data_IF_595391025312
#
_entry.id   IF_595391025312
#
_cell.length_a   1.000
_cell.length_b   1.000
_cell.length_c   1.000
_cell.angle_alpha   90.00
_cell.angle_beta   90.00
_cell.angle_gamma   90.00
#
_symmetry.space_group_name_H-M   'P 1'
#
loop_
_entity.id
_entity.type
_entity.pdbx_description
1 polymer ?
#
# COMPACT_ATOMS: atom_id res chain seq x y z
N UNK A 1 27.64 -15.41 17.33
CA UNK A 1 26.39 -15.60 16.04
C UNK A 1 25.72 -14.62 15.31
N UNK A 2 26.80 -14.27 13.90
CA UNK A 2 26.16 -13.21 13.09
C UNK A 2 25.16 -13.85 12.26
N UNK A 3 24.15 -13.24 11.74
CA UNK A 3 22.64 -13.89 11.08
C UNK A 3 22.79 -13.29 9.75
N UNK A 4 23.14 -14.04 8.38
CA UNK A 4 23.48 -13.38 7.02
C UNK A 4 22.08 -12.37 6.38
N UNK A 5 21.04 -12.30 7.11
CA UNK A 5 20.12 -11.51 6.64
C UNK A 5 19.98 -10.57 7.61
N UNK A 6 19.65 -9.32 7.66
CA UNK A 6 19.07 -7.88 7.87
C UNK A 6 17.47 -7.94 8.27
N UNK A 7 16.88 -8.82 9.18
CA UNK A 7 15.39 -8.60 9.92
C UNK A 7 14.98 -7.26 10.43
N UNK A 8 14.95 -6.26 9.11
CA UNK A 8 14.19 -5.08 10.00
C UNK A 8 13.02 -4.64 8.61
N UNK A 9 12.41 -4.02 8.83
CA UNK A 9 11.13 -3.11 8.15
C UNK A 9 11.14 -1.95 8.29
N UNK A 10 10.96 -0.81 7.46
CA UNK A 10 10.31 0.19 7.71
C UNK A 10 9.20 0.21 7.26
N UNK A 11 7.97 1.09 7.67
CA UNK A 11 6.89 0.76 7.85
C UNK A 11 6.42 2.85 7.80
N UNK A 12 5.36 3.22 6.93
CA UNK A 12 4.77 4.66 7.40
C UNK A 12 3.17 4.36 7.67
N UNK A 13 2.56 4.96 8.19
CA UNK A 13 1.50 4.83 8.87
C UNK A 13 1.27 6.40 8.49
N UNK A 14 -0.08 6.20 7.65
CA UNK A 14 -0.65 7.23 7.09
C UNK A 14 -2.13 7.34 7.07
N UNK A 15 -2.75 8.54 7.26
CA UNK A 15 -4.21 9.18 7.44
C UNK A 15 -4.92 8.68 5.78
N UNK A 16 -4.24 8.84 4.83
CA UNK A 16 -4.60 9.19 3.44
C UNK A 16 -4.14 7.87 2.71
N UNK A 17 -4.74 7.33 1.71
CA UNK A 17 -4.54 6.19 0.90
C UNK A 17 -3.92 5.97 -0.08
N UNK A 18 -3.11 6.93 0.31
CA UNK A 18 -1.79 7.15 -1.05
C UNK A 18 -0.65 6.15 -1.10
N UNK A 19 -0.70 4.60 -1.05
CA UNK A 19 -0.13 3.31 -0.86
C UNK A 19 0.97 3.34 -2.08
N UNK A 20 0.26 3.41 -3.46
CA UNK A 20 1.50 3.73 -4.89
C UNK A 20 2.42 4.62 -4.61
N UNK A 21 2.06 5.33 -3.89
CA UNK A 21 3.02 7.01 -4.03
C UNK A 21 4.05 6.47 -2.95
N UNK A 22 3.29 6.31 -1.63
CA UNK A 22 4.43 6.09 -0.90
C UNK A 22 5.82 4.88 -0.94
N UNK A 23 4.72 3.79 -1.48
CA UNK A 23 5.92 2.46 -2.02
C UNK A 23 6.68 2.94 -2.64
N UNK A 24 6.60 3.48 -3.50
CA UNK A 24 7.49 4.04 -4.66
C UNK A 24 8.63 5.32 -4.30
N UNK A 25 8.00 6.29 -3.22
CA UNK A 25 9.00 7.34 -2.66
C UNK A 25 10.14 6.73 -1.76
N UNK A 26 9.38 5.23 -0.57
CA UNK A 26 9.27 4.79 0.48
C UNK A 26 11.02 3.68 0.27
N UNK A 27 10.98 2.92 -0.93
CA UNK A 27 11.40 2.38 -1.42
C UNK A 27 13.36 2.65 -2.05
N UNK A 28 12.90 4.20 -2.39
CA UNK A 28 13.84 4.33 -2.98
C UNK A 28 15.06 4.94 -1.40
N UNK A 29 13.97 5.81 -0.97
CA UNK A 29 14.52 6.08 0.44
C UNK A 29 15.10 4.69 1.67
N UNK A 30 14.42 4.14 1.86
CA UNK A 30 14.73 2.82 2.69
C UNK A 30 15.97 2.16 2.05
N UNK A 31 16.14 1.78 0.12
CA UNK A 31 17.24 1.37 -0.19
C UNK A 31 18.44 1.87 0.05
N UNK A 32 18.58 3.57 0.59
CA UNK A 32 19.61 3.80 0.75
C UNK A 32 20.05 4.15 1.80
N UNK A 33 19.30 3.82 2.70
CA UNK A 33 19.46 3.91 4.44
C UNK A 33 19.92 2.46 4.92
N UNK A 34 19.26 1.24 4.09
CA UNK A 34 20.01 -0.11 4.35
C UNK A 34 21.28 -0.32 3.49
N UNK A 35 21.44 0.99 2.39
CA UNK A 35 23.17 0.62 1.91
C UNK A 35 23.77 1.15 3.12
N UNK A 36 23.31 2.42 3.59
CA UNK A 36 23.95 2.84 4.52
C UNK A 36 25.35 1.88 5.93
N UNK A 37 24.50 0.63 5.99
CA UNK A 37 24.78 -0.26 6.87
C UNK A 37 24.91 -0.24 8.38
N UNK A 38 25.00 1.23 8.63
CA UNK A 38 24.53 2.08 10.36
C UNK A 38 23.14 2.13 10.51
N UNK A 39 22.75 1.20 10.93
CA UNK A 39 20.74 1.71 10.86
C UNK A 39 20.45 2.59 12.69
N UNK A 40 21.60 2.99 13.37
CA UNK A 40 21.28 4.07 14.29
C UNK A 40 21.23 5.63 13.49
N UNK A 41 22.08 5.72 12.45
CA UNK A 41 21.50 6.99 11.91
C UNK A 41 20.12 6.88 11.13
N UNK A 42 19.36 7.52 11.47
CA UNK A 42 18.24 8.11 11.14
C UNK A 42 17.52 9.07 10.17
N UNK A 43 18.82 10.00 10.02
CA UNK A 43 18.91 11.74 9.04
C UNK A 43 17.54 11.37 7.99
N UNK A 44 18.08 10.33 7.33
CA UNK A 44 17.19 9.65 5.71
C UNK A 44 16.42 9.67 5.62
N UNK A 45 15.70 8.78 6.93
CA UNK A 45 14.14 8.71 7.38
C UNK A 45 13.49 9.88 8.08
N UNK A 46 13.97 10.37 9.18
CA UNK A 46 13.42 12.23 9.21
C UNK A 46 12.90 12.96 8.21
N UNK A 47 14.14 12.81 7.20
CA UNK A 47 14.04 13.78 6.41
C UNK A 47 12.88 13.44 5.54
N UNK A 48 12.51 12.16 5.09
CA UNK A 48 11.83 11.69 4.12
C UNK A 48 10.28 11.76 4.93
N UNK A 49 10.59 11.50 6.47
CA UNK A 49 9.25 11.88 6.98
C UNK A 49 8.60 13.29 6.69
N UNK A 50 9.78 14.49 6.88
CA UNK A 50 9.32 15.90 6.92
C UNK A 50 9.15 16.05 5.55
N UNK A 51 9.35 15.44 4.43
CA UNK A 51 8.95 15.92 3.33
C UNK A 51 7.82 15.38 2.49
N UNK A 52 7.60 14.09 3.18
CA UNK A 52 6.30 13.21 3.12
C UNK A 52 4.78 14.42 3.82
N UNK A 53 4.98 15.26 4.84
CA UNK A 53 4.26 15.61 5.55
C UNK A 53 4.04 17.53 4.81
N UNK A 54 5.44 17.49 4.06
CA UNK A 54 5.31 18.92 3.54
C UNK A 54 4.28 19.12 1.91
N UNK A 55 3.94 17.44 1.32
CA UNK A 55 3.06 17.60 0.43
C UNK A 55 1.94 17.37 0.83
N UNK A 56 0.97 18.53 -0.26
CA UNK A 56 -0.49 18.33 0.06
C UNK A 56 -0.82 17.21 -0.60
N UNK A 57 -2.06 16.23 0.04
CA UNK A 57 -2.44 15.40 -0.21
C UNK A 57 -3.69 15.67 -1.50
N UNK A 58 -3.64 14.76 -2.89
CA UNK A 58 -4.61 14.94 -3.55
C UNK A 58 -4.75 14.13 -3.97
N UNK A 59 -6.38 13.75 -4.37
CA UNK A 59 -7.05 12.79 -4.50
C UNK A 59 -7.15 12.43 -5.52
N UNK A 60 -6.21 12.19 -6.81
CA UNK A 60 -5.56 11.73 -8.09
C UNK A 60 -4.41 10.96 -7.67
N UNK A 61 -3.75 11.05 -6.75
CA UNK A 61 -2.75 10.21 -5.73
C UNK A 61 -3.00 8.84 -5.21
N UNK A 62 -3.73 9.17 -4.80
CA UNK A 62 -4.62 7.33 -4.38
C UNK A 62 -4.62 6.37 -5.48
N UNK A 63 -4.93 6.65 -6.44
CA UNK A 63 -4.81 5.70 -7.73
C UNK A 63 -3.12 5.33 -8.02
N UNK A 64 -2.66 6.02 -7.72
CA UNK A 64 -0.89 5.75 -8.32
C UNK A 64 -0.64 4.46 -7.63
N UNK A 65 0.09 3.94 -8.76
CA UNK A 65 0.90 2.60 -8.45
C UNK A 65 -0.48 1.61 -8.95
N UNK A 66 -1.91 1.65 -8.71
CA UNK A 66 -2.88 0.97 -9.23
C UNK A 66 -3.27 0.39 -10.72
N UNK A 67 -3.68 -0.65 -11.25
CA UNK A 67 -3.85 -0.77 -12.76
C UNK A 67 -4.47 -2.28 -12.45
N UNK A 68 -5.85 -1.46 -12.55
CA UNK A 68 -7.16 -2.45 -13.28
C UNK A 68 -7.20 -3.29 -14.60
N UNK A 69 -6.07 -2.37 -15.79
CA UNK A 69 -5.94 -3.12 -16.74
C UNK A 69 -5.08 -4.55 -16.38
N UNK A 70 -3.70 -4.37 -15.58
CA UNK A 70 -3.30 -5.56 -15.17
C UNK A 70 -3.90 -6.82 -14.39
N UNK A 71 -5.01 -6.26 -13.42
CA UNK A 71 -5.79 -7.54 -12.88
C UNK A 71 -6.61 -8.06 -13.92
N UNK A 72 -7.01 -7.53 -14.84
CA UNK A 72 -7.83 -8.09 -16.00
C UNK A 72 -7.28 -8.93 -16.75
N UNK A 73 -6.15 -8.54 -17.57
CA UNK A 73 -5.12 -9.51 -17.60
C UNK A 73 -4.68 -10.44 -17.45
N UNK A 74 -4.67 -10.32 -15.97
CA UNK A 74 -3.91 -11.21 -15.32
C UNK A 74 -4.91 -12.44 -14.46
N UNK A 75 -6.36 -11.84 -14.55
CA UNK A 75 -7.15 -12.87 -13.82
C UNK A 75 -8.46 -13.01 -14.60
N UNK A 76 -8.69 -12.47 -16.22
CA UNK A 76 -9.63 -12.61 -17.22
C UNK A 76 -11.06 -11.99 -16.35
N UNK A 77 -11.86 -12.85 -16.74
CA UNK A 77 -13.27 -13.34 -16.19
C UNK A 77 -13.46 -13.86 -14.96
N UNK A 78 -12.23 -14.00 -14.20
CA UNK A 78 -11.82 -13.97 -12.43
C UNK A 78 -12.38 -13.36 -11.90
N UNK A 79 -11.44 -11.98 -12.80
CA UNK A 79 -11.39 -10.45 -11.86
C UNK A 79 -12.85 -10.07 -11.37
N UNK A 80 -14.00 -10.50 -12.85
CA UNK A 80 -15.55 -9.98 -12.07
C UNK A 80 -16.01 -10.81 -10.99
N UNK A 81 -15.67 -12.30 -11.30
CA UNK A 81 -16.22 -13.54 -10.10
C UNK A 81 -15.37 -12.67 -8.71
N UNK A 82 -14.39 -12.49 -8.38
CA UNK A 82 -14.01 -11.69 -7.55
C UNK A 82 -14.78 -10.18 -7.28
N UNK A 83 -14.47 -9.41 -8.09
CA UNK A 83 -15.83 -8.33 -7.53
C UNK A 83 -17.26 -8.33 -7.10
N UNK A 84 -17.59 -9.62 -8.01
CA UNK A 84 -18.87 -9.91 -7.64
C UNK A 84 -18.70 -10.40 -5.51
N UNK A 85 -17.85 -11.38 -5.53
CA UNK A 85 -17.39 -11.71 -4.19
C UNK A 85 -17.54 -10.76 -3.16
N UNK A 86 -16.57 -9.43 -3.13
CA UNK A 86 -16.59 -8.09 -2.80
C UNK A 86 -18.28 -7.85 -2.81
N UNK A 87 -18.70 -7.70 -4.10
CA UNK A 87 -20.15 -6.78 -3.19
C UNK A 87 -21.41 -7.61 -2.68
N UNK A 88 -20.91 -9.11 -2.80
CA UNK A 88 -21.86 -9.64 -2.07
C UNK A 88 -21.59 -9.82 -0.55
N UNK A 89 -20.90 -8.43 -0.10
CA UNK A 89 -20.28 -8.45 1.13
C UNK A 89 -20.22 -9.19 2.08
N UNK A 90 -19.70 -10.52 1.80
CA UNK A 90 -19.63 -11.25 2.46
C UNK A 90 -18.12 -11.83 3.12
N UNK A 91 -17.70 -12.55 4.46
CA UNK A 91 -16.63 -12.73 4.82
C UNK A 91 -15.39 -13.21 3.93
N UNK A 92 -14.91 -12.33 3.38
CA UNK A 92 -13.32 -13.33 2.33
C UNK A 92 -12.46 -13.13 2.73
N UNK A 93 -11.69 -14.31 3.35
CA UNK A 93 -10.34 -14.25 3.61
C UNK A 93 -9.17 -15.08 2.32
N UNK A 94 -8.69 -13.32 2.31
CA UNK A 94 -7.38 -14.03 1.01
C UNK A 94 -6.13 -13.92 1.39
N UNK A 95 -5.21 -14.75 0.71
CA UNK A 95 -3.87 -14.94 1.36
C UNK A 95 -2.85 -15.20 -0.04
N UNK A 96 -1.72 -15.38 -0.20
CA UNK A 96 -0.73 -15.06 -1.12
C UNK A 96 0.39 -14.69 -0.60
N UNK A 97 1.49 -14.93 -1.23
CA UNK A 97 2.77 -14.68 -1.81
C UNK A 97 3.43 -14.37 -2.86
N UNK A 98 3.94 -13.15 -3.06
CA UNK A 98 4.56 -12.48 -2.53
C UNK A 98 3.23 -11.07 -1.92
N UNK A 99 3.43 -10.43 -0.73
CA UNK A 99 2.47 -10.18 0.31
C UNK A 99 2.55 -8.78 -1.07
N UNK A 100 3.52 -8.30 -1.09
CA UNK A 100 2.94 -6.74 -2.12
C UNK A 100 2.10 -7.20 -3.36
N UNK A 101 2.25 -8.13 -4.00
CA UNK A 101 2.05 -8.21 -5.59
C UNK A 101 0.19 -8.50 -4.78
N UNK A 102 -0.23 -9.27 -4.39
CA UNK A 102 -1.23 -9.59 -3.42
C UNK A 102 -1.93 -8.53 -2.70
N UNK A 103 -1.39 -7.51 -2.11
CA UNK A 103 -1.94 -5.92 -1.69
C UNK A 103 -2.47 -5.28 -2.63
N UNK A 104 -1.46 -4.70 -3.38
CA UNK A 104 -1.86 -4.18 -5.26
C UNK A 104 -3.31 -4.60 -6.00
N UNK A 105 -3.07 -5.83 -6.22
CA UNK A 105 -4.13 -6.59 -6.41
C UNK A 105 -5.10 -6.35 -5.64
N UNK A 106 -5.61 -6.91 -4.48
CA UNK A 106 -6.67 -6.24 -3.81
C UNK A 106 -7.18 -4.46 -3.76
N UNK A 107 -6.21 -4.09 -3.83
CA UNK A 107 -6.43 -2.46 -3.95
C UNK A 107 -6.68 -2.17 -4.85
N UNK A 108 -6.30 -2.34 -6.21
CA UNK A 108 -6.49 -2.39 -7.65
C UNK A 108 -8.28 -2.91 -7.66
N UNK A 109 -8.28 -4.09 -7.01
CA UNK A 109 -10.15 -5.10 -6.92
C UNK A 109 -10.96 -3.81 -6.32
N UNK A 110 -10.90 -3.11 -5.10
CA UNK A 110 -10.86 -2.21 -4.31
C UNK A 110 -11.53 -0.96 -5.21
N UNK A 111 -10.04 -0.85 -5.94
CA UNK A 111 -10.52 0.82 -7.05
C UNK A 111 -11.91 0.69 -7.80
N UNK A 112 -11.85 -0.62 -8.23
CA UNK A 112 -13.23 -0.62 -9.28
C UNK A 112 -14.53 -0.12 -8.36
N UNK A 113 -14.86 -0.10 -7.01
CA UNK A 113 -16.01 0.29 -6.25
C UNK A 113 -15.40 1.98 -6.45
N UNK A 114 -16.36 2.43 -6.78
CA UNK A 114 -16.31 3.94 -6.52
C UNK A 114 -16.42 4.79 -5.18
N UNK A 115 -15.18 5.55 -4.95
CA UNK A 115 -15.16 6.15 -3.54
C UNK A 115 -14.61 5.14 -2.60
N UNK A 116 -14.48 4.24 -2.94
CA UNK A 116 -14.28 3.48 -1.58
C UNK A 116 -12.68 3.61 -1.41
N UNK A 117 -11.77 3.18 -2.19
CA UNK A 117 -10.40 4.57 -1.85
C UNK A 117 -10.17 5.58 -1.16
N UNK A 118 -10.89 6.57 -1.63
CA UNK A 118 -11.44 8.08 -0.92
C UNK A 118 -11.67 7.50 0.64
N UNK A 119 -12.79 7.16 0.61
CA UNK A 119 -13.36 7.24 1.86
C UNK A 119 -13.51 5.98 2.41
N UNK A 120 -13.15 4.73 2.20
CA UNK A 120 -13.33 3.97 2.76
C UNK A 120 -12.25 3.57 4.03
N UNK A 121 -10.69 4.50 3.78
CA UNK A 121 -10.03 4.04 5.39
C UNK A 121 -10.17 4.85 6.16
N UNK A 122 -11.63 5.50 6.34
CA UNK A 122 -12.00 6.53 7.34
C UNK A 122 -13.07 5.72 7.93
N UNK A 123 -13.91 5.36 7.25
CA UNK A 123 -15.10 4.26 7.66
C UNK A 123 -14.50 3.00 7.76
N UNK A 124 -13.37 2.18 7.28
CA UNK A 124 -13.26 0.95 8.40
C UNK A 124 -12.42 0.88 9.48
N UNK A 125 -12.14 2.04 10.23
CA UNK A 125 -12.13 1.71 11.48
C UNK A 125 -13.27 2.05 12.46
N UNK A 126 -14.01 1.21 13.16
CA UNK A 126 -15.10 1.22 13.93
C UNK A 126 -14.40 2.69 15.02
N UNK A 127 -14.11 3.32 14.71
CA UNK A 127 -13.79 4.43 15.46
C UNK A 127 -15.12 5.07 16.27
N UNK A 128 -15.26 4.38 17.09
CA UNK A 128 -16.76 4.88 18.48
C UNK A 128 -15.96 6.54 19.06
N UNK A 129 -16.70 7.16 18.66
CA UNK A 129 -15.76 8.79 18.75
C UNK A 129 -17.43 8.53 19.69
#
# INVERSE_FOLDING_TARGET
MTRSSVQKSVCVICRAPLFGRLAVKMELVVRAWFMQGNFSETTLLEDAYKHLNSCPVQIDQTLEGLSVLKLVENWRHKALLLFKLLLLGRKVLIYGSPSGQLSTALLSLISLFPRCLEFGLSRSANVTV
#
